data_IF_864514827877
#
_entry.id   IF_864514827877
#
_cell.length_a   1.000
_cell.length_b   1.000
_cell.length_c   1.000
_cell.angle_alpha   90.00
_cell.angle_beta   90.00
_cell.angle_gamma   90.00
#
_symmetry.space_group_name_H-M   'P 1'
#
loop_
_entity.id
_entity.type
_entity.pdbx_description
1 polymer ?
#
# COMPACT_ATOMS: atom_id res chain seq x y z
N UNK A 1 -23.37 -7.94 -21.43
CA UNK A 1 -23.54 -8.02 -19.52
C UNK A 1 -21.86 -8.89 -19.19
N UNK A 2 -21.57 -10.14 -19.74
CA UNK A 2 -20.22 -11.01 -19.36
C UNK A 2 -18.77 -9.42 -19.09
N UNK A 3 -18.57 -8.65 -20.04
CA UNK A 3 -17.62 -7.29 -20.03
C UNK A 3 -18.12 -6.74 -18.67
N UNK A 4 -19.32 -6.17 -18.44
CA UNK A 4 -19.25 -5.72 -17.11
C UNK A 4 -19.19 -6.21 -15.99
N UNK A 5 -19.44 -7.34 -16.11
CA UNK A 5 -18.88 -8.72 -15.29
C UNK A 5 -17.40 -8.69 -14.15
N UNK A 6 -16.97 -8.55 -15.74
CA UNK A 6 -15.29 -8.99 -15.28
C UNK A 6 -14.34 -7.24 -15.05
N UNK A 7 -15.49 -6.33 -15.53
CA UNK A 7 -14.71 -5.12 -15.08
C UNK A 7 -15.19 -4.71 -13.32
N UNK A 8 -16.52 -5.40 -12.87
CA UNK A 8 -16.70 -5.15 -11.27
C UNK A 8 -15.80 -6.02 -10.74
N UNK A 9 -15.94 -7.26 -11.08
CA UNK A 9 -15.02 -8.21 -10.62
C UNK A 9 -13.54 -7.21 -10.22
N UNK A 10 -13.17 -7.01 -11.33
CA UNK A 10 -11.64 -6.45 -11.49
C UNK A 10 -11.50 -5.46 -10.57
N UNK A 11 -12.47 -4.04 -10.32
CA UNK A 11 -12.62 -3.05 -9.25
C UNK A 11 -13.08 -3.53 -8.17
N UNK A 12 -14.06 -4.11 -7.94
CA UNK A 12 -14.30 -4.65 -6.44
C UNK A 12 -13.38 -6.03 -5.71
N UNK A 13 -12.46 -6.54 -6.76
CA UNK A 13 -11.36 -6.95 -6.27
C UNK A 13 -10.39 -6.37 -5.89
N UNK A 14 -9.41 -5.52 -6.87
CA UNK A 14 -8.67 -4.62 -6.55
C UNK A 14 -8.28 -3.46 -6.04
N UNK A 15 -9.33 -2.82 -5.38
CA UNK A 15 -9.03 -2.18 -4.36
C UNK A 15 -8.78 -2.23 -3.31
N UNK A 16 -10.14 -3.32 -2.65
CA UNK A 16 -9.86 -4.03 -1.48
C UNK A 16 -8.13 -4.63 -1.05
N UNK A 17 -8.17 -5.16 -2.44
CA UNK A 17 -6.31 -6.06 -2.43
C UNK A 17 -5.41 -4.75 -2.50
N UNK A 18 -5.61 -3.50 -3.16
CA UNK A 18 -4.98 -2.58 -2.64
C UNK A 18 -4.78 -2.07 -1.36
N UNK A 19 -5.79 -1.78 -0.64
CA UNK A 19 -5.71 -1.55 0.75
C UNK A 19 -5.12 -2.80 1.87
N UNK A 20 -4.64 -3.55 1.17
CA UNK A 20 -4.52 -5.24 2.06
C UNK A 20 -3.23 -5.25 1.93
N UNK A 21 -2.82 -4.96 0.91
CA UNK A 21 -1.28 -4.70 0.26
C UNK A 21 -0.93 -4.03 0.75
N UNK A 22 -1.64 -2.41 0.53
CA UNK A 22 -0.68 -1.49 0.96
C UNK A 22 -0.16 -1.58 2.71
N UNK A 23 -1.07 -1.80 3.82
CA UNK A 23 -1.20 -2.57 5.22
C UNK A 23 0.51 -3.03 4.81
N UNK A 24 -0.03 -4.17 4.39
CA UNK A 24 1.09 -5.43 4.20
C UNK A 24 2.91 -4.78 4.00
N UNK A 25 2.89 -3.77 2.61
CA UNK A 25 4.07 -3.41 2.08
C UNK A 25 4.44 -2.36 2.97
N UNK A 26 3.72 -1.66 3.91
CA UNK A 26 3.72 -0.85 5.04
C UNK A 26 4.10 -1.40 6.58
N UNK A 27 3.65 -2.47 6.84
CA UNK A 27 4.16 -2.95 8.12
C UNK A 27 5.23 -4.02 7.70
N UNK A 28 5.65 -4.16 6.61
CA UNK A 28 6.62 -4.95 5.95
C UNK A 28 7.56 -4.04 6.16
N UNK A 29 7.71 -2.69 6.00
CA UNK A 29 8.61 -1.86 6.36
C UNK A 29 9.46 -1.40 7.83
N UNK A 30 8.31 -2.11 8.69
CA UNK A 30 8.24 -1.70 10.43
C UNK A 30 9.01 -2.77 10.85
N UNK A 31 8.94 -4.44 9.97
CA UNK A 31 9.13 -5.37 9.96
C UNK A 31 11.25 -5.39 9.88
N UNK A 32 11.17 -5.16 8.52
CA UNK A 32 12.28 -4.89 8.05
C UNK A 32 13.47 -4.47 8.57
N UNK A 33 13.03 -3.01 9.23
CA UNK A 33 13.83 -1.97 9.22
C UNK A 33 14.38 -2.37 10.86
N UNK A 34 12.89 -2.41 11.56
CA UNK A 34 13.26 -3.19 13.12
C UNK A 34 14.35 -4.13 13.32
N UNK A 35 14.49 -5.38 12.40
CA UNK A 35 15.53 -6.50 12.29
C UNK A 35 16.70 -5.34 12.04
N UNK A 36 16.85 -4.81 11.08
CA UNK A 36 17.70 -3.89 10.29
C UNK A 36 18.66 -3.43 11.32
N UNK A 37 18.13 -2.81 12.62
CA UNK A 37 18.31 -2.00 13.36
C UNK A 37 18.90 -2.02 14.72
N UNK A 38 18.85 -3.87 14.58
CA UNK A 38 18.64 -4.23 15.98
C UNK A 38 17.70 -4.63 17.06
N UNK A 39 16.33 -4.12 16.59
CA UNK A 39 15.17 -4.46 17.50
C UNK A 39 14.77 -5.84 17.28
N UNK A 40 14.02 -6.11 17.57
CA UNK A 40 13.21 -7.28 17.86
C UNK A 40 11.35 -7.47 17.64
N UNK A 41 10.72 -8.24 16.52
CA UNK A 41 9.58 -7.58 15.79
C UNK A 41 9.06 -8.64 16.95
N UNK A 42 7.96 -8.46 17.89
CA UNK A 42 7.28 -9.00 18.99
C UNK A 42 5.96 -9.09 18.31
N UNK A 43 5.42 -8.77 17.44
CA UNK A 43 3.79 -8.62 16.69
C UNK A 43 3.81 -8.28 15.32
N UNK A 44 3.13 -8.90 14.39
CA UNK A 44 2.34 -8.09 13.32
C UNK A 44 1.32 -8.48 13.19
N UNK A 45 0.20 -7.34 13.18
CA UNK A 45 -1.11 -7.61 12.64
C UNK A 45 -1.58 -7.13 11.51
N UNK A 46 -1.84 -7.50 10.76
CA UNK A 46 -2.36 -7.27 9.16
C UNK A 46 -3.79 -7.90 9.43
N UNK A 47 -5.24 -7.72 10.25
CA UNK A 47 -6.62 -8.24 10.02
C UNK A 47 -7.06 -7.34 9.60
N UNK A 48 -8.28 -8.24 8.34
CA UNK A 48 -8.63 -6.77 7.60
C UNK A 48 -9.90 -5.57 8.04
N UNK A 49 -10.19 -6.18 9.31
CA UNK A 49 -11.09 -5.56 10.56
C UNK A 49 -10.14 -5.12 11.50
N UNK A 50 -8.78 -4.67 11.43
CA UNK A 50 -7.96 -4.06 12.61
C UNK A 50 -6.86 -2.85 11.72
N UNK A 51 -6.97 -1.88 12.65
CA UNK A 51 -5.80 -1.09 12.30
C UNK A 51 -4.30 -2.15 12.19
N UNK A 52 -3.60 -1.79 10.78
CA UNK A 52 -2.29 -3.02 11.22
C UNK A 52 -1.34 -2.45 11.85
N UNK A 53 -0.58 -2.71 12.78
CA UNK A 53 0.73 -2.66 13.59
C UNK A 53 1.64 -3.46 13.49
N UNK A 54 2.71 -3.21 13.67
CA UNK A 54 4.25 -3.86 14.17
C UNK A 54 4.66 -3.12 15.41
N UNK A 55 4.54 -4.29 16.16
CA UNK A 55 5.45 -3.86 17.95
C UNK A 55 6.35 -4.39 17.77
N UNK A 56 7.61 -3.35 17.78
CA UNK A 56 9.10 -3.86 18.23
C UNK A 56 9.68 -3.28 19.28
N UNK A 57 10.62 -4.40 20.23
CA UNK A 57 10.87 -4.40 21.14
C UNK A 57 12.14 -5.66 21.63
N UNK A 58 13.21 -4.45 22.07
CA UNK A 58 13.38 -3.07 21.84
C UNK A 58 13.40 -2.47 20.88
N UNK A 59 12.91 -1.30 20.66
CA UNK A 59 13.17 -0.51 19.54
C UNK A 59 14.17 0.52 19.60
N UNK A 60 15.72 0.18 19.13
CA UNK A 60 16.45 1.11 19.65
C UNK A 60 16.85 2.13 18.55
N UNK A 61 15.89 2.47 17.49
CA UNK A 61 15.95 3.28 16.58
C UNK A 61 14.60 3.43 15.63
N UNK A 62 13.67 3.85 16.59
CA UNK A 62 12.40 3.91 16.62
C UNK A 62 12.17 4.88 15.02
N UNK A 63 13.12 6.34 15.04
CA UNK A 63 12.91 6.77 14.23
C UNK A 63 13.10 6.30 12.41
N UNK A 64 13.92 5.80 12.60
CA UNK A 64 14.58 4.62 11.25
C UNK A 64 13.46 3.46 11.10
N UNK A 65 12.42 3.13 12.04
CA UNK A 65 11.54 2.34 11.71
C UNK A 65 10.20 2.82 11.25
N UNK A 66 9.58 3.62 11.75
CA UNK A 66 8.34 4.54 11.35
C UNK A 66 8.94 5.24 9.98
N UNK A 67 10.10 5.52 9.62
CA UNK A 67 10.29 6.20 8.19
C UNK A 67 10.42 4.75 7.24
N UNK A 68 10.63 3.82 7.81
CA UNK A 68 11.62 2.65 6.62
C UNK A 68 9.79 2.11 6.17
N UNK A 69 8.57 2.20 7.00
CA UNK A 69 7.27 2.26 6.42
C UNK A 69 6.67 3.07 5.12
N UNK A 70 6.64 4.19 4.96
CA UNK A 70 5.67 5.02 3.95
C UNK A 70 7.20 4.87 2.54
N UNK A 71 8.30 4.32 3.07
CA UNK A 71 9.59 4.66 1.63
C UNK A 71 9.38 2.57 1.57
N UNK A 72 9.77 1.70 2.31
CA UNK A 72 9.13 0.51 1.51
C UNK A 72 7.99 0.32 0.81
N UNK A 73 6.53 0.90 1.65
CA UNK A 73 5.31 1.07 1.00
C UNK A 73 5.32 1.26 -0.03
N UNK A 74 5.99 2.26 -1.04
CA UNK A 74 6.39 2.94 -2.17
C UNK A 74 7.22 2.32 -2.79
N UNK A 75 8.77 1.91 -2.70
CA UNK A 75 9.81 1.36 -3.12
C UNK A 75 9.12 -0.06 -3.83
N UNK A 76 8.55 -0.88 -2.65
CA UNK A 76 7.86 -2.03 -3.46
C UNK A 76 7.46 -2.46 -4.45
N UNK A 77 6.26 -1.49 -4.50
CA UNK A 77 5.47 -1.22 -5.64
C UNK A 77 5.59 -0.68 -7.23
N UNK A 78 6.80 0.22 -6.30
CA UNK A 78 7.72 0.76 -7.84
C UNK A 78 8.35 -0.32 -8.56
N UNK A 79 9.14 -0.66 -7.95
CA UNK A 79 10.16 -1.89 -8.00
C UNK A 79 9.18 -2.63 -8.92
N UNK A 80 8.09 -3.22 -8.69
CA UNK A 80 7.49 -4.58 -9.16
C UNK A 80 6.61 -3.59 -9.92
N UNK A 81 6.03 -2.40 -10.55
CA UNK A 81 5.83 -1.95 -11.63
C UNK A 81 7.02 -1.70 -12.90
N UNK A 82 8.27 -1.47 -12.39
CA UNK A 82 9.20 -0.74 -13.39
C UNK A 82 9.81 -2.02 -13.93
N UNK A 83 9.73 -3.43 -13.29
CA UNK A 83 9.83 -4.69 -13.42
C UNK A 83 8.81 -5.19 -14.77
N UNK A 84 7.30 -5.16 -14.73
CA UNK A 84 6.71 -5.55 -15.18
C UNK A 84 6.53 -5.07 -16.38
N UNK A 85 6.66 -3.38 -15.95
CA UNK A 85 6.55 -2.56 -17.45
C UNK A 85 8.08 -2.45 -18.63
N UNK A 86 9.09 -3.11 -18.14
CA UNK A 86 10.18 -3.34 -18.61
C UNK A 86 10.19 -4.46 -19.44
N UNK A 87 9.40 -5.55 -18.88
CA UNK A 87 8.76 -6.48 -19.46
C UNK A 87 7.59 -6.59 -20.29
N UNK A 88 7.07 -5.40 -20.29
CA UNK A 88 6.05 -5.63 -21.58
C UNK A 88 5.06 -5.71 -21.55
N UNK A 89 4.83 -6.54 -20.02
CA UNK A 89 3.85 -6.99 -19.62
C UNK A 89 2.41 -6.28 -19.63
N UNK A 90 1.38 -6.80 -20.34
CA UNK A 90 -0.15 -6.57 -20.50
C UNK A 90 -0.78 -6.03 -19.42
N UNK A 91 -0.70 -6.40 -17.87
CA UNK A 91 -1.38 -6.34 -16.80
C UNK A 91 -0.47 -5.18 -15.83
N UNK A 92 0.62 -4.89 -16.21
CA UNK A 92 1.85 -3.90 -15.82
C UNK A 92 0.71 -2.56 -14.94
N UNK A 93 -0.21 -2.44 -15.55
CA UNK A 93 -1.34 -0.92 -14.91
C UNK A 93 -1.45 -1.01 -13.30
N UNK A 94 -1.87 -2.78 -13.37
CA UNK A 94 -2.17 -2.68 -12.18
C UNK A 94 -1.23 -3.03 -10.92
N UNK A 95 0.34 -2.76 -10.92
CA UNK A 95 1.19 -2.77 -9.74
C UNK A 95 1.49 -0.75 -10.16
N UNK A 96 0.85 -0.16 -11.26
CA UNK A 96 1.44 1.39 -11.33
C UNK A 96 0.06 1.94 -10.56
N UNK A 97 -1.32 1.15 -10.66
CA UNK A 97 -2.59 1.56 -9.26
C UNK A 97 -2.40 1.53 -8.03
N UNK A 98 -1.51 0.24 -8.26
CA UNK A 98 -1.13 -0.02 -6.42
C UNK A 98 -0.21 1.13 -6.16
N UNK A 99 1.14 1.22 -6.70
CA UNK A 99 2.01 2.62 -6.43
C UNK A 99 0.99 3.76 -5.94
N UNK A 100 0.55 4.42 -7.17
CA UNK A 100 -0.55 5.06 -6.97
C UNK A 100 -1.38 5.47 -5.63
N UNK A 101 -1.56 4.39 -5.53
CA UNK A 101 -2.44 3.76 -4.18
C UNK A 101 -1.40 4.02 -2.83
N UNK A 102 -0.64 3.17 -2.70
CA UNK A 102 0.58 3.37 -1.78
C UNK A 102 1.25 4.98 -1.55
N UNK A 103 1.31 5.80 -2.60
CA UNK A 103 1.26 7.32 -2.61
C UNK A 103 0.93 7.68 -1.79
N UNK A 104 -0.55 7.81 -2.04
CA UNK A 104 -1.79 8.82 -1.47
C UNK A 104 -2.26 8.36 -0.16
N UNK A 105 -1.61 6.95 -0.02
CA UNK A 105 -2.22 6.25 1.37
C UNK A 105 -1.20 7.09 2.45
N UNK A 106 -0.13 6.73 2.28
CA UNK A 106 0.92 7.09 2.94
C UNK A 106 1.30 8.82 2.87
N UNK A 107 1.22 9.16 2.05
CA UNK A 107 0.82 10.76 2.30
C UNK A 107 -0.32 11.30 2.60
N UNK A 108 -1.59 10.71 2.37
CA UNK A 108 -2.28 11.45 3.35
C UNK A 108 -2.45 11.18 4.57
N UNK A 109 -2.08 9.84 5.12
CA UNK A 109 -2.13 9.05 6.43
C UNK A 109 -1.29 9.99 7.30
N UNK A 110 0.19 10.06 7.01
CA UNK A 110 1.24 10.95 7.36
C UNK A 110 0.82 12.66 7.44
N UNK A 111 0.80 13.09 6.32
CA UNK A 111 0.42 14.53 6.20
C UNK A 111 -0.67 14.94 6.95
N UNK A 112 -1.94 14.07 6.99
CA UNK A 112 -2.97 14.67 8.14
C UNK A 112 -2.77 13.94 9.49
N UNK A 113 -2.38 12.90 9.77
CA UNK A 113 -2.27 12.47 10.87
C UNK A 113 -1.10 13.23 11.80
N UNK A 114 -0.73 14.20 10.99
CA UNK A 114 0.99 15.15 12.04
C UNK A 114 -0.10 15.98 12.86
N UNK A 115 -1.68 16.13 12.80
CA UNK A 115 -2.15 17.34 13.31
C UNK A 115 -2.58 16.66 14.20
N UNK A 116 -2.84 15.33 14.69
CA UNK A 116 -3.38 14.45 15.92
C UNK A 116 -2.58 13.90 16.54
N UNK A 117 -1.33 13.77 15.88
CA UNK A 117 -0.23 13.03 16.53
C UNK A 117 -0.15 11.74 16.40
N UNK A 118 -1.38 11.07 15.63
CA UNK A 118 -1.21 9.66 15.65
C UNK A 118 -0.84 8.45 15.22
N UNK A 119 -0.91 7.36 15.38
CA UNK A 119 0.02 6.57 15.09
C UNK A 119 1.45 6.63 14.49
N UNK A 120 1.56 6.45 13.25
CA UNK A 120 3.52 6.64 12.74
C UNK A 120 3.84 7.95 12.84
N UNK A 121 2.89 8.83 12.54
CA UNK A 121 3.29 10.58 12.58
C UNK A 121 3.22 10.78 14.11
N UNK A 122 2.58 10.00 15.10
CA UNK A 122 2.60 10.59 16.13
C UNK A 122 3.95 10.12 16.43
N UNK A 123 4.47 8.75 16.57
CA UNK A 123 5.84 8.51 16.41
C UNK A 123 7.04 9.06 15.96
N UNK A 124 6.75 9.19 15.03
CA UNK A 124 7.94 10.39 14.04
C UNK A 124 8.01 11.57 15.03
N UNK A 125 6.93 12.53 15.30
CA UNK A 125 7.42 13.84 16.07
C UNK A 125 7.87 13.62 17.50
N UNK A 126 7.17 12.60 17.98
CA UNK A 126 8.10 12.00 19.55
C UNK A 126 9.28 11.91 19.35
N UNK A 127 9.46 11.03 18.82
CA UNK A 127 11.30 11.03 18.30
C UNK A 127 12.03 11.74 17.32
N UNK A 128 11.63 12.89 16.91
CA UNK A 128 12.26 13.82 16.93
C UNK A 128 12.27 14.48 14.96
N UNK A 129 11.58 14.09 14.35
CA UNK A 129 10.77 14.50 12.93
C UNK A 129 10.36 15.52 13.24
N UNK A 130 11.13 16.43 12.84
CA UNK A 130 10.20 18.07 12.38
C UNK A 130 9.06 17.92 11.45
N UNK A 131 7.72 18.34 11.86
CA UNK A 131 6.55 18.53 11.55
C UNK A 131 6.49 18.96 9.93
N UNK A 132 7.07 19.56 9.77
CA UNK A 132 7.30 20.16 8.05
C UNK A 132 7.89 18.78 7.14
N UNK A 133 8.24 17.81 7.47
CA UNK A 133 8.81 17.06 6.73
C UNK A 133 7.72 15.77 6.40
N UNK A 134 6.60 15.59 7.19
CA UNK A 134 5.50 15.14 7.08
C UNK A 134 4.61 15.53 5.92
N UNK A 135 4.62 17.04 6.07
CA UNK A 135 3.51 17.72 5.54
C UNK A 135 4.41 17.87 3.79
N UNK A 136 5.91 17.66 3.87
CA UNK A 136 6.23 17.65 2.51
C UNK A 136 6.83 16.70 1.64
N UNK A 137 6.70 15.70 2.58
CA UNK A 137 5.69 13.99 1.92
C UNK A 137 4.63 13.66 1.93
N UNK A 138 3.80 14.75 2.16
CA UNK A 138 2.59 14.52 1.70
C UNK A 138 1.81 15.06 0.23
N UNK A 139 2.52 16.50 0.57
CA UNK A 139 2.31 17.40 -0.56
C UNK A 139 2.75 16.65 -1.65
N UNK A 140 3.93 15.71 -1.57
CA UNK A 140 4.76 15.24 -3.30
C UNK A 140 3.92 14.03 -3.07
N UNK A 141 3.53 13.23 -2.25
CA UNK A 141 3.24 11.92 -2.15
C UNK A 141 2.12 12.16 -3.18
N UNK A 142 0.93 12.79 -2.97
CA UNK A 142 0.01 12.90 -3.35
C UNK A 142 -0.35 13.32 -4.83
N UNK A 143 0.10 14.22 -5.44
CA UNK A 143 0.12 14.62 -6.77
C UNK A 143 1.04 13.58 -7.30
N UNK A 144 1.75 12.90 -7.05
CA UNK A 144 2.46 11.72 -8.20
C UNK A 144 1.72 10.49 -7.65
N UNK A 145 0.61 10.59 -6.77
CA UNK A 145 -0.38 9.60 -7.20
C UNK A 145 -0.99 9.25 -7.62
N UNK A 146 -1.63 10.81 -8.68
CA UNK A 146 -2.33 11.10 -9.96
C UNK A 146 -1.48 11.32 -10.91
N UNK A 147 -0.66 11.44 -10.81
CA UNK A 147 0.55 11.12 -12.11
C UNK A 147 0.42 9.32 -12.31
N UNK A 148 0.92 9.09 -11.20
CA UNK A 148 0.73 6.84 -11.39
C UNK A 148 -0.65 6.69 -12.15
N UNK A 149 -1.94 7.58 -11.48
CA UNK A 149 -3.07 6.81 -12.32
C UNK A 149 -3.63 7.53 -13.51
N UNK A 150 -2.51 8.38 -13.93
CA UNK A 150 -3.02 9.16 -15.65
C UNK A 150 -2.88 8.14 -16.30
N UNK A 151 -4.30 8.38 -17.22
CA UNK A 151 -4.58 7.08 -18.58
C UNK A 151 -4.41 6.17 -17.48
N UNK A 152 -5.25 5.20 -16.48
CA UNK A 152 -4.89 4.38 -16.30
C UNK A 152 -6.42 3.84 -16.64
N UNK A 153 -7.60 5.08 -16.72
CA UNK A 153 -8.94 4.66 -16.62
C UNK A 153 -9.33 3.53 -17.10
N UNK A 154 -8.61 3.85 -19.11
CA UNK A 154 -9.37 2.67 -20.20
C UNK A 154 -8.87 0.97 -19.93
N UNK A 155 -8.21 0.77 -18.89
CA UNK A 155 -7.59 -0.28 -18.63
C UNK A 155 -8.73 -0.92 -17.19
N UNK A 156 -9.18 -0.19 -16.60
CA UNK A 156 -10.14 -0.68 -16.01
C UNK A 156 -11.88 -0.80 -16.54
N UNK A 157 -11.56 -0.68 -17.78
CA UNK A 157 -12.81 -0.36 -18.62
C UNK A 157 -13.63 0.97 -18.78
N UNK A 158 -12.81 1.76 -18.16
CA UNK A 158 -14.00 2.88 -17.77
C UNK A 158 -13.67 3.70 -19.22
N UNK A 159 -14.54 5.16 -19.23
CA UNK A 159 -14.56 5.87 -21.12
C UNK A 159 -14.59 4.87 -21.88
N UNK A 160 -13.93 4.45 -22.64
CA UNK A 160 -14.09 4.48 -23.94
C UNK A 160 -13.89 2.96 -24.07
N UNK A 161 -13.58 2.02 -23.46
CA UNK A 161 -13.63 0.67 -23.44
C UNK A 161 -14.77 -0.11 -23.08
N UNK A 162 -15.67 0.59 -22.22
CA UNK A 162 -16.87 0.31 -21.90
C UNK A 162 -17.53 -0.63 -21.54
N UNK A 163 -16.62 -0.94 -20.01
CA UNK A 163 -16.53 -2.50 -19.52
C UNK A 163 -15.45 -3.37 -20.31
N UNK A 164 -14.72 -3.51 -21.24
CA UNK A 164 -13.52 -4.45 -21.75
C UNK A 164 -12.37 -3.73 -20.65
N UNK A 165 -12.18 -5.02 -19.84
CA UNK A 165 -11.09 -5.29 -19.55
C UNK A 165 -10.34 -6.38 -19.64
N UNK A 166 -8.89 -6.25 -19.33
CA UNK A 166 -8.04 -7.85 -19.41
C UNK A 166 -8.63 -9.18 -18.37
N UNK A 167 -9.24 -10.38 -18.94
CA UNK A 167 -9.53 -11.61 -17.84
C UNK A 167 -8.83 -11.89 -17.01
N UNK A 168 -7.39 -11.71 -17.46
CA UNK A 168 -6.56 -12.37 -16.66
C UNK A 168 -6.17 -11.46 -15.44
N UNK A 169 -6.38 -10.12 -15.42
CA UNK A 169 -5.97 -8.77 -14.40
C UNK A 169 -7.26 -9.59 -13.78
N UNK A 170 -8.77 -9.58 -14.04
CA UNK A 170 -9.76 -9.61 -12.82
C UNK A 170 -9.78 -10.63 -12.28
N UNK A 171 -9.21 -12.36 -13.07
CA UNK A 171 -9.07 -13.41 -12.31
C UNK A 171 -7.62 -13.30 -11.49
N UNK A 172 -6.65 -13.14 -11.65
CA UNK A 172 -5.46 -12.48 -10.83
C UNK A 172 -5.71 -11.63 -9.42
N UNK A 173 -6.66 -10.78 -9.81
CA UNK A 173 -7.10 -9.82 -8.19
C UNK A 173 -8.17 -10.45 -7.54
N UNK A 174 -8.98 -11.01 -8.11
CA UNK A 174 -10.06 -11.97 -7.31
C UNK A 174 -9.02 -13.04 -6.30
N UNK A 175 -8.48 -13.67 -6.88
CA UNK A 175 -7.53 -15.04 -6.68
C UNK A 175 -6.87 -13.98 -5.58
N UNK A 176 -5.76 -13.38 -5.78
CA UNK A 176 -4.81 -12.86 -4.70
C UNK A 176 -5.86 -11.94 -4.12
N UNK A 177 -7.04 -11.43 -3.88
CA UNK A 177 -8.05 -10.82 -2.53
C UNK A 177 -7.96 -11.57 -1.72
N UNK A 178 -8.47 -13.36 -2.50
CA UNK A 178 -9.19 -14.47 -1.55
C UNK A 178 -7.67 -15.15 -1.00
N UNK A 179 -6.34 -15.02 -1.34
CA UNK A 179 -6.11 -15.35 -0.78
C UNK A 179 -5.34 -14.66 0.66
N UNK A 180 -5.15 -13.68 0.11
CA UNK A 180 -5.08 -12.79 1.35
C UNK A 180 -5.68 -12.43 2.23
N UNK A 181 -7.40 -12.33 2.43
CA UNK A 181 -7.86 -12.63 2.83
C UNK A 181 -7.68 -13.78 4.21
N UNK A 182 -8.12 -15.04 3.54
CA UNK A 182 -6.93 -16.26 3.83
C UNK A 182 -6.18 -17.14 4.47
N UNK A 183 -5.17 -15.85 4.28
CA UNK A 183 -3.92 -15.68 5.02
C UNK A 183 -3.86 -14.84 6.22
N UNK A 184 -5.01 -13.63 6.10
CA UNK A 184 -5.00 -12.21 6.70
C UNK A 184 -5.95 -13.18 8.05
N UNK A 185 -6.63 -13.86 7.84
CA UNK A 185 -7.80 -13.84 8.85
C UNK A 185 -7.26 -15.08 9.95
N UNK A 186 -6.40 -16.44 8.98
CA UNK A 186 -5.94 -16.94 9.78
C UNK A 186 -4.38 -17.23 10.67
N UNK A 187 -3.49 -16.06 9.91
CA UNK A 187 -2.22 -15.87 10.44
C UNK A 187 -2.37 -14.55 11.37
N UNK A 188 -2.74 -13.45 11.32
CA UNK A 188 -2.95 -12.56 11.72
C UNK A 188 -3.53 -12.45 12.96
N UNK A 189 -3.06 -12.29 14.39
CA UNK A 189 -3.62 -11.86 15.27
C UNK A 189 -4.36 -10.36 15.30
N UNK A 190 -6.00 -10.83 15.51
CA UNK A 190 -7.04 -9.77 15.31
C UNK A 190 -6.84 -8.43 16.72
N UNK A 191 -5.75 -8.41 17.84
CA UNK A 191 -5.14 -7.49 18.74
C UNK A 191 -4.05 -7.55 19.08
#
# INVERSE_FOLDING_TARGET
MKERIHQFALIGSFLPLCWLGMMATHELGHVVSGYLTGGTVTKVVIHPLSISRTDVNPNPTPLVVVWADPVCGIAIPLVLWSIMAGLRNSISYLPRFFLGFCLIANGAYLGIGSFDSIGDAGQMLQNGSPIWTLWLFGIIAVPFSFLCWHHLGPNFGLVEKRGQVDDRAAHLSMILLAIFLATSFVLSPRT
#
